data_IF_072031299417
#
_entry.id   IF_072031299417
#
_cell.length_a   1.000
_cell.length_b   1.000
_cell.length_c   1.000
_cell.angle_alpha   90.00
_cell.angle_beta   90.00
_cell.angle_gamma   90.00
#
_symmetry.space_group_name_H-M   'P 1'
#
loop_
_entity.id
_entity.type
_entity.pdbx_description
1 polymer ?
#
# COMPACT_ATOMS: atom_id res chain seq x y z
N UNK A 1 -28.83 10.43 35.53
CA UNK A 1 -27.15 11.04 35.76
C UNK A 1 -27.27 12.78 35.65
N UNK A 2 -27.05 13.28 36.14
CA UNK A 2 -26.31 14.93 36.54
C UNK A 2 -25.31 15.16 35.26
N UNK A 3 -25.22 16.38 35.11
CA UNK A 3 -23.91 16.72 33.97
C UNK A 3 -22.52 15.93 34.76
N UNK A 4 -22.47 16.26 36.08
CA UNK A 4 -21.12 16.04 36.72
C UNK A 4 -20.98 14.49 36.34
N UNK A 5 -21.73 13.24 36.18
CA UNK A 5 -21.38 12.47 35.78
C UNK A 5 -20.98 11.25 34.60
N UNK A 6 -21.08 12.90 33.76
CA UNK A 6 -20.99 12.79 32.05
C UNK A 6 -18.73 13.52 32.19
N UNK A 7 -18.52 14.09 33.25
CA UNK A 7 -17.53 14.98 33.67
C UNK A 7 -16.50 14.01 33.01
N UNK A 8 -15.70 13.73 31.87
CA UNK A 8 -14.31 12.58 31.28
C UNK A 8 -13.44 13.21 32.09
N UNK A 9 -13.47 14.74 32.41
CA UNK A 9 -11.79 15.27 33.21
C UNK A 9 -11.58 14.24 34.24
N UNK A 10 -12.71 13.45 35.00
CA UNK A 10 -12.19 12.80 36.13
C UNK A 10 -11.65 11.16 35.72
N UNK A 11 -11.93 10.65 34.53
CA UNK A 11 -11.59 9.43 34.29
C UNK A 11 -9.73 9.67 34.50
N UNK A 12 -9.28 8.43 35.14
CA UNK A 12 -8.02 8.16 35.21
C UNK A 12 -7.20 8.11 34.05
N UNK A 13 -6.17 8.78 33.71
CA UNK A 13 -5.52 8.19 32.61
C UNK A 13 -4.57 7.06 32.15
N UNK A 14 -5.23 6.55 31.28
CA UNK A 14 -4.27 5.24 31.16
C UNK A 14 -3.20 5.31 30.06
N UNK A 15 -1.41 5.43 30.90
CA UNK A 15 -0.75 5.69 29.87
C UNK A 15 -0.44 4.31 30.07
N UNK A 16 -0.32 3.84 28.38
CA UNK A 16 0.25 2.69 27.99
C UNK A 16 1.96 3.61 27.60
N UNK A 17 3.31 2.62 27.55
CA UNK A 17 4.27 2.99 27.74
C UNK A 17 4.63 2.10 26.30
N UNK A 18 4.76 3.12 24.87
CA UNK A 18 4.80 1.91 24.18
C UNK A 18 6.60 2.06 24.07
N UNK A 19 7.15 1.10 23.68
CA UNK A 19 8.92 1.18 23.18
C UNK A 19 9.15 2.09 22.43
N UNK A 20 10.38 2.81 23.06
CA UNK A 20 11.34 3.48 21.81
C UNK A 20 11.10 3.45 20.63
N UNK A 21 10.44 4.03 19.76
CA UNK A 21 11.10 3.22 18.09
C UNK A 21 9.30 2.88 17.80
N UNK A 22 8.52 2.79 18.64
CA UNK A 22 7.26 1.66 18.36
C UNK A 22 6.41 1.74 16.97
N UNK A 23 6.52 3.46 17.08
CA UNK A 23 6.07 3.89 15.59
C UNK A 23 6.91 3.83 14.23
N UNK A 24 8.22 3.89 14.20
CA UNK A 24 9.15 3.53 13.56
C UNK A 24 9.27 2.35 13.00
N UNK A 25 9.28 1.37 13.95
CA UNK A 25 9.44 0.01 13.94
C UNK A 25 7.98 -0.30 12.72
N UNK A 26 6.85 -0.16 13.48
CA UNK A 26 5.53 -0.50 11.91
C UNK A 26 6.14 0.60 11.00
N UNK A 27 6.43 1.27 10.75
CA UNK A 27 6.59 1.73 9.53
C UNK A 27 7.60 1.24 8.96
N UNK A 28 8.82 0.86 9.27
CA UNK A 28 9.73 -0.41 8.28
C UNK A 28 9.29 -1.61 8.21
N UNK A 29 8.37 -1.82 9.32
CA UNK A 29 7.43 -3.10 9.49
C UNK A 29 6.27 -3.26 8.30
N UNK A 30 5.70 -2.32 8.22
CA UNK A 30 4.99 -2.12 6.74
C UNK A 30 5.97 -2.18 5.55
N UNK A 31 6.77 -1.36 5.50
CA UNK A 31 7.18 -0.87 3.93
C UNK A 31 8.29 -1.96 3.66
N UNK A 32 8.50 -2.81 4.48
CA UNK A 32 9.12 -3.98 4.49
C UNK A 32 8.58 -5.27 3.78
N UNK A 33 7.31 -5.50 4.48
CA UNK A 33 5.91 -6.50 4.31
C UNK A 33 5.46 -6.12 2.72
N UNK A 34 5.35 -4.78 2.42
CA UNK A 34 4.55 -4.73 1.26
C UNK A 34 5.69 -5.00 -0.05
N UNK A 35 6.84 -5.33 0.38
CA UNK A 35 7.77 -5.61 -0.75
C UNK A 35 7.29 -6.84 -1.15
N UNK A 36 6.23 -8.13 -0.34
CA UNK A 36 6.05 -9.33 -0.66
C UNK A 36 5.60 -9.74 -1.91
N UNK A 37 4.28 -8.38 -1.87
CA UNK A 37 3.19 -8.54 -2.82
C UNK A 37 4.33 -8.79 -4.77
N UNK A 38 5.64 -8.18 -4.62
CA UNK A 38 6.44 -9.12 -5.70
C UNK A 38 7.37 -10.07 -5.29
N UNK A 39 7.02 -10.48 -4.30
CA UNK A 39 8.07 -11.81 -3.87
C UNK A 39 9.41 -11.28 -3.52
N UNK A 40 9.50 -9.95 -3.00
CA UNK A 40 11.08 -9.24 -2.30
C UNK A 40 11.46 -9.66 -0.83
N UNK A 41 12.83 -9.13 -0.75
CA UNK A 41 13.28 -9.79 0.40
C UNK A 41 14.00 -8.37 0.42
N UNK A 42 14.60 -8.16 2.15
CA UNK A 42 15.41 -6.97 2.28
C UNK A 42 16.41 -7.64 2.28
N UNK A 43 17.56 -7.03 2.10
CA UNK A 43 19.17 -7.33 2.35
C UNK A 43 19.05 -7.75 3.94
N UNK A 44 20.57 -8.43 4.08
CA UNK A 44 20.40 -8.64 5.54
C UNK A 44 21.34 -7.14 5.90
N UNK A 45 21.70 -6.23 5.17
CA UNK A 45 22.20 -5.04 5.62
C UNK A 45 21.27 -4.12 6.02
N UNK A 46 20.02 -3.88 5.45
CA UNK A 46 18.68 -2.97 5.11
C UNK A 46 18.28 -3.31 6.45
N UNK A 47 18.15 -4.97 6.92
CA UNK A 47 18.16 -5.45 8.18
C UNK A 47 18.84 -4.60 9.90
N UNK A 48 20.07 -4.57 9.51
CA UNK A 48 21.01 -4.24 10.43
C UNK A 48 20.27 -2.31 10.40
N UNK A 49 20.35 -1.65 9.41
CA UNK A 49 20.27 -0.25 9.05
C UNK A 49 19.05 0.24 9.66
N UNK A 50 18.12 -0.57 9.28
CA UNK A 50 16.97 -0.06 9.73
C UNK A 50 16.57 -0.36 11.17
N UNK A 51 16.84 -1.15 11.87
CA UNK A 51 16.85 -1.36 13.18
C UNK A 51 17.80 -0.09 14.15
N UNK A 52 18.86 0.05 13.02
CA UNK A 52 19.70 1.42 13.76
C UNK A 52 18.67 2.60 13.87
N UNK A 53 17.80 2.72 12.93
CA UNK A 53 16.87 3.93 12.60
C UNK A 53 15.96 3.84 13.46
N UNK A 54 15.46 2.58 13.53
CA UNK A 54 14.58 2.43 14.74
C UNK A 54 14.47 2.97 15.97
N UNK A 55 15.76 2.58 16.50
CA UNK A 55 16.68 2.83 17.79
C UNK A 55 16.94 4.58 18.11
N UNK A 56 16.55 4.82 17.01
CA UNK A 56 17.20 6.60 16.73
C UNK A 56 18.91 6.36 16.92
N UNK A 57 19.75 5.67 16.16
CA UNK A 57 21.08 5.37 16.18
C UNK A 57 21.36 6.70 14.68
N UNK A 58 20.45 6.35 13.57
CA UNK A 58 20.37 6.78 12.01
C UNK A 58 19.61 7.47 11.62
N UNK A 59 19.43 8.84 11.56
CA UNK A 59 18.32 9.26 10.79
C UNK A 59 18.14 8.19 8.99
N UNK A 60 16.87 8.49 8.53
CA UNK A 60 16.44 8.49 7.22
C UNK A 60 16.93 8.33 6.25
N UNK A 61 17.80 9.95 6.65
CA UNK A 61 18.68 10.27 5.31
C UNK A 61 20.09 9.19 5.84
N UNK A 62 20.73 9.50 6.90
CA UNK A 62 21.68 8.50 6.78
C UNK A 62 21.70 6.98 6.13
N UNK A 63 20.52 6.44 6.68
CA UNK A 63 19.96 4.98 5.83
C UNK A 63 20.07 5.21 4.33
N UNK A 64 19.70 6.21 3.95
CA UNK A 64 19.92 6.09 2.48
C UNK A 64 21.83 6.62 1.50
N UNK A 65 22.02 7.52 2.58
CA UNK A 65 23.26 7.61 2.54
C UNK A 65 23.67 5.79 2.17
N UNK A 66 23.57 5.29 3.37
CA UNK A 66 24.08 3.58 3.83
C UNK A 66 23.96 2.94 2.40
N UNK A 67 22.59 2.80 2.28
CA UNK A 67 22.20 1.98 0.99
C UNK A 67 22.93 2.41 -0.31
N UNK A 68 23.45 3.63 -0.31
CA UNK A 68 23.75 4.48 -2.06
C UNK A 68 25.11 3.65 -1.50
N UNK A 69 26.00 3.84 -0.86
CA UNK A 69 26.84 3.28 -0.83
C UNK A 69 27.05 2.04 -1.38
N UNK A 70 26.47 1.19 -0.08
CA UNK A 70 26.39 -0.12 -0.31
C UNK A 70 25.43 -1.29 -1.74
N UNK A 71 25.13 -0.15 -2.81
CA UNK A 71 24.89 -0.99 -3.73
C UNK A 71 25.72 -0.23 -4.65
N UNK A 72 26.10 1.02 -4.38
CA UNK A 72 27.31 1.22 -5.17
C UNK A 72 28.62 0.54 -5.51
N UNK A 73 29.13 -0.01 -4.05
CA UNK A 73 30.17 -0.88 -4.11
C UNK A 73 29.80 -2.34 -4.63
N UNK A 74 28.64 -3.10 -4.70
CA UNK A 74 27.91 -4.31 -5.33
C UNK A 74 27.91 -3.88 -6.99
N UNK A 75 27.70 -2.90 -7.66
CA UNK A 75 27.71 -2.36 -9.09
C UNK A 75 29.14 -2.22 -9.79
N UNK A 76 30.24 -2.27 -8.77
CA UNK A 76 31.48 -1.68 -9.07
C UNK A 76 32.25 -3.36 -9.26
N UNK A 77 31.62 -4.29 -8.08
CA UNK A 77 32.29 -5.66 -7.88
C UNK A 77 31.64 -6.97 -8.54
N UNK A 78 30.05 -6.28 -9.57
CA UNK A 78 29.35 -6.90 -10.16
C UNK A 78 28.61 -8.31 -9.17
N UNK A 79 28.14 -7.98 -8.26
CA UNK A 79 27.69 -8.82 -7.29
C UNK A 79 26.22 -8.39 -6.93
N UNK A 80 25.21 -7.76 -7.18
CA UNK A 80 24.17 -6.43 -7.25
C UNK A 80 23.26 -7.53 -7.68
N UNK A 81 22.31 -7.81 -6.02
CA UNK A 81 21.28 -8.19 -6.25
C UNK A 81 19.80 -7.17 -6.63
N UNK A 82 19.55 -7.06 -7.60
CA UNK A 82 18.84 -5.84 -8.40
C UNK A 82 17.05 -6.79 -7.14
N UNK A 83 16.83 -7.46 -6.68
CA UNK A 83 15.69 -7.73 -6.00
C UNK A 83 16.33 -7.33 -4.88
N UNK A 84 16.54 -7.38 -4.19
CA UNK A 84 17.56 -7.29 -2.91
C UNK A 84 17.41 -5.15 -2.81
N UNK A 85 17.75 -4.80 -3.71
CA UNK A 85 18.15 -3.22 -4.14
C UNK A 85 16.80 -2.64 -3.89
N UNK A 86 15.69 -2.98 -4.89
CA UNK A 86 14.58 -2.74 -4.94
C UNK A 86 13.90 -2.87 -3.83
N UNK A 87 14.06 -3.75 -2.99
CA UNK A 87 13.08 -4.10 -1.89
C UNK A 87 13.97 -3.02 -0.61
N UNK A 88 14.87 -2.86 -0.98
CA UNK A 88 15.71 -1.63 0.32
C UNK A 88 15.55 -0.37 0.26
N UNK A 89 15.79 -0.14 -1.47
CA UNK A 89 15.41 1.24 -1.48
C UNK A 89 14.52 2.02 -1.25
N UNK A 90 12.86 0.73 -1.93
CA UNK A 90 11.43 1.05 -1.78
C UNK A 90 11.13 1.43 -0.70
N UNK A 91 11.89 0.19 0.54
CA UNK A 91 11.03 0.17 1.51
C UNK A 91 11.38 1.50 2.69
N UNK A 92 12.32 1.87 2.49
CA UNK A 92 13.29 3.42 2.51
C UNK A 92 12.17 4.27 2.75
N UNK A 93 12.23 4.45 1.46
CA UNK A 93 11.20 5.51 0.74
C UNK A 93 9.87 4.95 1.08
N UNK A 94 9.39 4.40 1.41
CA UNK A 94 8.09 4.16 2.24
C UNK A 94 8.14 4.79 3.20
N UNK A 95 9.31 4.56 4.11
CA UNK A 95 9.02 4.92 5.74
C UNK A 95 9.55 6.27 5.77
N UNK A 96 10.51 7.36 4.72
CA UNK A 96 10.50 8.43 4.84
C UNK A 96 9.14 9.38 4.08
N UNK A 97 8.66 8.78 3.56
CA UNK A 97 7.31 9.47 2.58
C UNK A 97 6.39 9.28 3.95
N UNK A 98 6.39 8.31 5.15
CA UNK A 98 5.04 8.10 5.76
C UNK A 98 5.47 9.18 6.93
N UNK A 99 6.94 9.69 6.93
CA UNK A 99 6.89 10.79 7.93
C UNK A 99 6.77 11.69 7.93
N UNK A 100 6.18 12.18 6.15
CA UNK A 100 5.75 13.33 5.53
C UNK A 100 4.75 13.57 6.06
N UNK A 101 3.70 14.89 6.77
CA UNK A 101 2.90 14.94 6.72
C UNK A 101 2.24 15.82 5.34
N UNK A 102 2.34 15.40 4.39
CA UNK A 102 1.99 16.39 3.51
C UNK A 102 1.12 14.85 2.36
N UNK A 103 -0.03 15.60 1.94
CA UNK A 103 -1.42 14.74 1.60
C UNK A 103 -2.06 15.70 0.42
N UNK A 104 -2.41 14.95 -1.29
CA UNK A 104 -3.48 15.40 -2.20
C UNK A 104 -4.10 14.26 -2.28
N UNK A 105 -5.30 14.53 -2.80
CA UNK A 105 -6.21 13.36 -3.82
C UNK A 105 -6.14 13.74 -5.10
N UNK A 106 -4.78 13.50 -6.01
CA UNK A 106 -4.84 14.00 -7.08
C UNK A 106 -3.89 12.98 -7.71
N UNK A 107 -3.85 13.18 -9.08
CA UNK A 107 -3.30 12.50 -9.83
C UNK A 107 -2.26 12.49 -9.88
N UNK A 108 -1.51 13.76 -9.87
CA UNK A 108 0.09 14.59 -9.41
C UNK A 108 0.64 14.07 -8.33
N UNK A 109 -0.50 13.98 -7.39
CA UNK A 109 0.53 13.05 -5.77
C UNK A 109 0.29 11.68 -6.00
N UNK A 110 -0.71 10.76 -7.03
CA UNK A 110 -0.61 9.37 -7.13
C UNK A 110 0.59 9.40 -8.17
N UNK A 111 1.01 9.97 -9.41
CA UNK A 111 2.63 10.18 -9.59
C UNK A 111 3.49 10.16 -9.12
N UNK A 112 3.80 11.16 -7.82
CA UNK A 112 4.86 11.76 -7.16
C UNK A 112 4.81 10.52 -6.02
N UNK A 113 4.24 9.37 -5.63
CA UNK A 113 3.91 8.74 -4.59
C UNK A 113 5.32 7.50 -5.40
N UNK A 114 4.54 7.03 -6.77
CA UNK A 114 5.30 5.94 -7.66
C UNK A 114 7.22 6.45 -8.08
N UNK A 115 6.92 7.92 -8.38
CA UNK A 115 8.05 8.40 -8.30
C UNK A 115 8.94 8.18 -7.55
N UNK A 116 8.51 8.54 -5.66
CA UNK A 116 9.13 9.19 -5.19
C UNK A 116 10.00 7.62 -4.64
N UNK A 117 9.19 6.84 -4.42
CA UNK A 117 9.19 5.30 -4.07
C UNK A 117 9.83 4.24 -4.96
N UNK A 118 10.42 4.83 -6.28
CA UNK A 118 10.77 3.73 -7.52
C UNK A 118 11.99 4.67 -8.09
N UNK A 119 12.27 5.61 -7.57
CA UNK A 119 13.45 6.80 -8.12
C UNK A 119 14.91 6.32 -8.16
N UNK A 120 14.71 5.38 -7.24
CA UNK A 120 16.23 4.44 -7.05
C UNK A 120 16.44 3.48 -7.97
N UNK A 121 15.37 2.91 -8.80
CA UNK A 121 15.09 1.59 -9.13
C UNK A 121 14.95 1.61 -10.28
N UNK A 122 14.22 2.61 -11.13
CA UNK A 122 13.55 2.53 -12.46
C UNK A 122 13.85 4.02 -12.94
N UNK A 123 14.27 3.87 -14.25
CA UNK A 123 14.27 4.93 -14.82
C UNK A 123 12.83 5.99 -15.14
N UNK A 124 11.74 4.86 -15.24
CA UNK A 124 10.82 5.68 -15.38
C UNK A 124 9.35 5.46 -14.35
N UNK A 125 10.22 6.19 -13.36
CA UNK A 125 9.41 6.28 -11.95
C UNK A 125 8.81 7.49 -12.26
N UNK A 126 7.68 7.59 -11.74
CA UNK A 126 6.44 8.44 -12.28
C UNK A 126 5.99 8.63 -13.48
N UNK A 127 6.59 7.71 -14.50
CA UNK A 127 6.13 8.12 -15.87
C UNK A 127 4.73 6.75 -16.01
N UNK A 128 3.77 7.28 -16.75
CA UNK A 128 2.66 6.25 -16.92
C UNK A 128 3.11 5.69 -17.95
N UNK A 129 2.90 4.41 -18.48
CA UNK A 129 2.83 3.17 -19.39
C UNK A 129 2.37 3.57 -20.72
N UNK A 130 3.03 3.93 -21.60
CA UNK A 130 2.64 4.17 -23.26
C UNK A 130 2.01 2.74 -23.70
N UNK A 131 1.66 1.70 -23.45
CA UNK A 131 1.41 0.47 -24.10
C UNK A 131 -0.05 -0.15 -23.28
N UNK A 132 -0.61 -0.83 -23.76
CA UNK A 132 -1.23 -1.61 -23.49
C UNK A 132 -0.79 -3.18 -23.04
N UNK A 133 -1.19 -3.76 -21.54
CA UNK A 133 -0.45 -4.92 -21.36
C UNK A 133 -1.39 -6.11 -20.34
N UNK A 134 -1.23 -7.06 -20.53
CA UNK A 134 -2.03 -7.98 -19.67
C UNK A 134 -0.67 -8.54 -18.40
N UNK A 135 -1.30 -8.66 -17.41
CA UNK A 135 -0.36 -9.31 -16.49
C UNK A 135 -1.08 -10.79 -15.82
N UNK A 136 0.07 -12.03 -16.27
CA UNK A 136 -0.91 -13.34 -15.26
C UNK A 136 -0.86 -13.63 -13.93
N UNK A 137 -2.03 -14.04 -13.84
CA UNK A 137 -2.35 -13.61 -11.97
C UNK A 137 -2.67 -15.26 -11.24
N UNK A 138 -1.40 -15.50 -10.88
CA UNK A 138 -1.37 -16.70 -10.10
C UNK A 138 -2.65 -17.56 -9.83
N UNK A 139 -3.83 -16.67 -9.16
CA UNK A 139 -4.84 -17.00 -8.92
C UNK A 139 -5.73 -17.25 -9.46
N UNK A 140 -5.67 -17.05 -10.53
CA UNK A 140 -6.69 -16.93 -11.98
C UNK A 140 -5.95 -17.92 -12.53
N UNK A 141 -5.25 -18.75 -12.42
CA UNK A 141 -4.70 -19.73 -13.37
C UNK A 141 -3.83 -19.19 -14.23
N UNK A 142 -2.85 -17.61 -14.47
CA UNK A 142 -2.57 -17.30 -15.26
C UNK A 142 -3.57 -16.51 -16.33
N UNK A 143 -4.85 -16.36 -15.89
CA UNK A 143 -5.64 -15.18 -16.93
C UNK A 143 -5.43 -14.23 -16.23
N UNK A 144 -5.54 -12.49 -17.01
CA UNK A 144 -5.44 -11.67 -16.23
C UNK A 144 -6.50 -10.93 -15.93
N UNK A 145 -6.49 -10.05 -15.50
CA UNK A 145 -7.62 -8.07 -14.83
C UNK A 145 -7.28 -7.89 -16.43
N UNK A 146 -8.82 -6.96 -16.74
CA UNK A 146 -8.45 -5.93 -17.79
C UNK A 146 -8.33 -4.56 -17.09
N UNK A 147 -7.08 -4.44 -17.33
CA UNK A 147 -5.95 -2.89 -16.88
C UNK A 147 -6.74 -1.79 -18.05
N UNK A 148 -6.62 -0.68 -17.72
CA UNK A 148 -7.34 0.52 -18.32
C UNK A 148 -6.50 0.42 -19.62
N UNK A 149 -7.09 1.30 -20.56
CA UNK A 149 -6.39 1.40 -21.80
C UNK A 149 -5.31 2.88 -21.83
N UNK A 150 -3.86 2.28 -22.45
CA UNK A 150 -2.79 3.38 -21.61
C UNK A 150 -2.57 4.94 -22.59
N UNK A 151 -4.37 5.15 -23.46
CA UNK A 151 -4.31 6.79 -23.92
C UNK A 151 -4.88 7.63 -23.08
N UNK A 152 -5.83 6.61 -22.12
CA UNK A 152 -6.87 6.87 -20.98
C UNK A 152 -6.43 7.19 -19.65
N UNK A 153 -5.29 6.89 -19.28
CA UNK A 153 -5.08 7.01 -17.92
C UNK A 153 -5.10 8.09 -17.03
N UNK A 154 -4.65 9.18 -17.42
CA UNK A 154 -5.03 10.25 -17.09
C UNK A 154 -6.25 10.32 -16.65
N UNK A 155 -7.07 10.16 -17.79
CA UNK A 155 -8.78 10.85 -17.87
C UNK A 155 -9.38 9.31 -16.64
N UNK A 156 -9.03 8.64 -16.47
CA UNK A 156 -9.35 7.37 -16.01
C UNK A 156 -9.55 7.48 -14.22
N UNK A 157 -8.47 7.97 -13.91
CA UNK A 157 -8.06 8.11 -12.19
C UNK A 157 -8.29 9.76 -12.15
N UNK A 158 -8.63 10.69 -13.14
CA UNK A 158 -9.28 12.33 -12.53
C UNK A 158 -10.38 12.05 -12.97
N UNK A 159 -11.46 10.75 -13.10
CA UNK A 159 -12.68 10.92 -13.29
C UNK A 159 -13.43 9.96 -11.73
N UNK A 160 -12.18 8.79 -11.43
CA UNK A 160 -12.47 8.15 -9.99
C UNK A 160 -12.04 8.90 -8.84
N UNK A 161 -11.14 10.38 -8.98
CA UNK A 161 -10.64 10.91 -8.26
C UNK A 161 -11.81 11.59 -7.61
N UNK A 162 -12.11 12.71 -9.00
CA UNK A 162 -13.61 13.67 -9.10
C UNK A 162 -14.53 12.81 -8.07
N UNK A 163 -14.98 11.72 -8.51
CA UNK A 163 -15.63 10.90 -7.98
C UNK A 163 -15.29 11.08 -6.30
N UNK A 164 -14.35 10.75 -5.81
CA UNK A 164 -14.34 10.38 -4.29
C UNK A 164 -14.12 11.55 -3.38
N UNK A 165 -13.64 12.78 -4.57
CA UNK A 165 -13.39 14.32 -3.64
C UNK A 165 -14.90 14.92 -2.98
N UNK A 166 -15.69 14.24 -4.10
CA UNK A 166 -17.42 14.57 -3.82
C UNK A 166 -18.04 13.32 -2.65
N UNK A 167 -17.03 13.38 -2.19
CA UNK A 167 -17.72 12.39 -0.36
C UNK A 167 -17.43 12.91 0.57
N UNK A 168 -18.86 12.85 1.04
CA UNK A 168 -18.32 13.71 2.69
C UNK A 168 -18.43 12.20 3.91
N UNK A 169 -17.24 12.20 4.21
CA UNK A 169 -16.92 10.71 5.07
C UNK A 169 -17.12 11.03 6.14
N UNK A 170 -16.59 12.52 6.11
CA UNK A 170 -17.48 13.02 8.48
C UNK A 170 -18.98 12.62 8.37
N UNK A 171 -19.73 12.79 7.42
CA UNK A 171 -21.36 12.49 7.54
C UNK A 171 -21.71 10.88 7.62
N UNK A 172 -20.78 9.83 6.98
CA UNK A 172 -20.45 8.54 6.60
C UNK A 172 -20.63 7.35 7.73
N UNK A 173 -21.70 6.45 8.00
CA UNK A 173 -21.22 5.48 8.89
C UNK A 173 -19.83 4.77 8.22
N UNK A 174 -19.14 4.42 9.40
CA UNK A 174 -17.98 3.08 8.73
C UNK A 174 -17.95 2.07 7.86
N UNK A 175 -19.05 1.33 7.93
CA UNK A 175 -19.50 0.81 6.76
C UNK A 175 -19.77 1.30 5.58
N UNK A 176 -20.41 2.21 5.68
CA UNK A 176 -19.73 3.60 3.97
C UNK A 176 -18.86 3.75 3.70
N UNK A 177 -17.93 4.23 5.06
CA UNK A 177 -16.29 4.09 4.48
C UNK A 177 -15.34 3.37 4.00
N UNK A 178 -16.14 2.30 4.61
CA UNK A 178 -15.06 0.48 4.42
C UNK A 178 -15.57 0.67 2.80
N UNK A 179 -16.75 0.81 2.69
CA UNK A 179 -17.77 0.75 1.07
C UNK A 179 -16.75 1.10 -0.39
N UNK A 180 -16.86 2.43 0.24
CA UNK A 180 -16.33 3.76 -0.99
C UNK A 180 -14.83 3.85 -0.97
N UNK A 181 -14.26 3.53 0.02
CA UNK A 181 -12.50 3.24 0.10
C UNK A 181 -12.00 2.21 -0.45
N UNK A 182 -12.82 1.06 -0.34
CA UNK A 182 -13.27 -0.47 -1.37
C UNK A 182 -13.38 -0.07 -2.79
N UNK A 183 -14.38 0.53 -3.06
CA UNK A 183 -14.74 0.51 -4.45
C UNK A 183 -13.41 1.96 -5.12
N UNK A 184 -13.29 2.82 -4.31
CA UNK A 184 -12.19 3.59 -4.96
C UNK A 184 -10.57 3.24 -5.11
N UNK A 185 -10.10 2.09 -3.56
CA UNK A 185 -8.91 1.70 -3.93
C UNK A 185 -9.05 1.03 -5.33
N UNK A 186 -10.23 -0.05 -5.64
CA UNK A 186 -10.38 -1.12 -6.69
C UNK A 186 -9.99 -0.36 -7.82
N UNK A 187 -10.86 0.18 -8.25
CA UNK A 187 -11.19 1.49 -9.39
C UNK A 187 -9.46 2.34 -9.46
N UNK A 188 -8.69 2.74 -8.83
CA UNK A 188 -7.38 3.57 -8.97
C UNK A 188 -6.04 2.07 -9.83
N UNK A 189 -6.56 1.21 -9.10
CA UNK A 189 -5.22 0.08 -9.02
C UNK A 189 -6.20 -0.64 -10.38
N UNK A 190 -7.25 -0.76 -10.89
CA UNK A 190 -7.46 -0.93 -12.07
C UNK A 190 -6.89 -0.31 -13.49
N UNK A 191 -6.87 0.70 -13.45
CA UNK A 191 -6.46 1.74 -14.33
C UNK A 191 -4.88 1.46 -14.62
N UNK A 192 -4.17 0.93 -13.56
CA UNK A 192 -2.55 0.44 -13.34
C UNK A 192 -1.93 0.98 -14.33
N UNK A 193 -1.60 2.16 -14.13
CA UNK A 193 -1.32 3.21 -14.85
C UNK A 193 0.87 2.82 -14.84
N UNK A 194 0.91 2.43 -14.32
CA UNK A 194 2.55 2.21 -14.23
C UNK A 194 3.19 0.83 -14.61
N UNK A 195 4.30 1.23 -15.47
CA UNK A 195 4.55 -0.53 -15.94
C UNK A 195 4.81 -1.54 -14.71
N UNK A 196 4.94 -1.13 -13.82
CA UNK A 196 5.30 -1.82 -12.29
C UNK A 196 5.34 -0.80 -11.23
N UNK A 197 5.24 -1.58 -9.95
CA UNK A 197 5.15 -0.67 -8.94
C UNK A 197 3.75 -0.35 -8.67
N UNK A 198 2.38 -0.91 -9.10
CA UNK A 198 1.01 -0.03 -9.18
C UNK A 198 0.25 -0.42 -7.55
N UNK A 199 0.92 -1.51 -7.08
CA UNK A 199 0.06 -2.28 -5.79
C UNK A 199 0.94 -1.38 -5.17
N UNK A 200 2.13 -1.50 -4.95
CA UNK A 200 2.86 -0.88 -3.80
C UNK A 200 2.79 0.43 -3.92
N UNK A 201 2.27 1.68 -4.76
CA UNK A 201 1.61 3.08 -5.19
C UNK A 201 0.05 3.12 -4.54
N UNK A 202 -0.58 2.52 -5.14
CA UNK A 202 -1.83 2.17 -4.24
C UNK A 202 -2.09 2.29 -3.00
N UNK A 203 -1.17 0.87 -2.46
CA UNK A 203 -0.83 0.97 -1.08
C UNK A 203 -1.01 2.10 -0.06
N UNK A 204 0.09 3.10 -0.35
CA UNK A 204 0.40 3.79 0.02
C UNK A 204 -0.42 5.31 -0.10
N UNK A 205 -0.42 5.52 -1.02
CA UNK A 205 -1.27 6.56 -1.31
C UNK A 205 -3.04 6.58 -0.74
N UNK A 206 -3.63 4.68 -0.33
CA UNK A 206 -4.97 4.61 0.20
C UNK A 206 -4.29 5.54 1.42
N UNK A 207 -3.26 4.56 1.93
CA UNK A 207 -2.74 4.74 3.98
C UNK A 207 -2.91 6.40 3.94
N UNK A 208 -2.13 7.27 2.98
CA UNK A 208 -1.71 8.35 3.29
C UNK A 208 -2.97 9.07 3.21
N UNK A 209 -4.16 8.67 2.37
CA UNK A 209 -5.32 9.22 2.00
C UNK A 209 -6.55 8.76 3.51
N UNK A 210 -6.33 7.71 3.96
CA UNK A 210 -7.20 7.56 5.12
C UNK A 210 -6.83 8.00 6.34
N UNK A 211 -5.14 8.35 6.66
CA UNK A 211 -4.78 9.41 7.46
C UNK A 211 -5.32 10.61 7.42
N UNK A 212 -5.19 11.69 6.30
CA UNK A 212 -5.72 12.44 6.01
C UNK A 212 -7.26 12.65 6.41
N UNK A 213 -8.25 11.52 6.18
CA UNK A 213 -9.48 11.65 6.73
C UNK A 213 -9.61 11.61 8.14
N UNK A 214 -7.98 11.21 8.78
CA UNK A 214 -8.42 10.99 10.35
C UNK A 214 -8.52 10.16 10.88
N UNK A 215 -8.43 9.21 9.93
CA UNK A 215 -8.16 7.17 10.65
C UNK A 215 -6.99 7.05 10.97
N UNK A 216 -6.66 6.47 11.99
CA UNK A 216 -5.37 5.81 12.16
C UNK A 216 -5.07 4.41 11.53
N UNK A 217 -4.24 4.53 10.81
CA UNK A 217 -3.91 3.27 10.28
C UNK A 217 -3.23 2.54 10.70
N UNK A 218 -3.77 0.69 10.63
CA UNK A 218 -2.48 0.23 11.32
C UNK A 218 -1.59 -1.13 10.61
N UNK A 219 -0.30 -0.23 10.56
CA UNK A 219 0.67 -0.72 9.62
C UNK A 219 1.04 -2.05 9.80
N UNK A 220 0.16 -2.82 10.90
CA UNK A 220 0.81 -4.20 11.05
C UNK A 220 0.11 -5.11 9.86
N UNK A 221 -1.00 -4.87 9.31
CA UNK A 221 -1.76 -5.49 8.40
C UNK A 221 -0.91 -5.27 7.36
N UNK A 222 -0.62 -4.41 6.46
CA UNK A 222 0.42 -4.63 5.41
C UNK A 222 1.61 -5.28 5.05
N UNK A 223 2.50 -5.15 6.86
CA UNK A 223 3.39 -6.49 6.87
C UNK A 223 2.83 -7.77 6.74
N UNK A 224 1.42 -8.37 7.24
CA UNK A 224 0.76 -9.67 7.11
C UNK A 224 0.55 -10.09 6.17
N UNK A 225 0.07 -9.18 5.55
CA UNK A 225 -1.61 -9.64 4.71
C UNK A 225 -1.35 -8.92 3.26
N UNK A 226 -0.02 -8.35 2.90
CA UNK A 226 0.04 -7.45 1.46
C UNK A 226 0.19 -8.55 0.64
N UNK A 227 -0.04 -9.84 0.22
CA UNK A 227 -0.09 -10.46 -0.37
C UNK A 227 -1.11 -10.76 -0.99
N UNK A 228 -2.16 -10.99 0.62
CA UNK A 228 -3.71 -11.03 0.21
C UNK A 228 -4.26 -9.72 0.08
N UNK A 229 -4.06 -9.13 -0.07
CA UNK A 229 -4.62 -7.20 -0.08
C UNK A 229 -4.53 -7.22 -2.03
N UNK A 230 -2.92 -7.24 -2.06
CA UNK A 230 -3.06 -7.18 -3.96
C UNK A 230 -3.84 -8.26 -4.61
N UNK A 231 -4.34 -9.87 -4.06
CA UNK A 231 -4.84 -11.15 -4.33
C UNK A 231 -6.05 -10.08 -4.47
N UNK A 232 -6.95 -9.90 -3.21
CA UNK A 232 -8.06 -8.88 -3.51
C UNK A 232 -8.03 -7.71 -4.29
N UNK A 233 -7.23 -6.70 -4.53
CA UNK A 233 -7.56 -5.85 -5.82
C UNK A 233 -7.51 -7.02 -6.64
N UNK A 234 -7.07 -8.24 -7.30
CA UNK A 234 -7.32 -8.88 -8.83
C UNK A 234 -8.67 -9.54 -8.31
N UNK A 235 -9.33 -9.51 -7.37
CA UNK A 235 -10.68 -10.48 -6.95
C UNK A 235 -11.62 -9.01 -7.57
N UNK A 236 -11.22 -8.18 -7.01
CA UNK A 236 -12.42 -6.69 -7.16
C UNK A 236 -12.69 -6.71 -8.42
N UNK A 237 -11.16 -7.03 -9.19
CA UNK A 237 -11.37 -6.06 -10.67
C UNK A 237 -11.40 -7.19 -11.55
N UNK A 238 -11.69 -8.51 -11.31
CA UNK A 238 -11.85 -9.77 -12.69
C UNK A 238 -13.10 -10.24 -12.72
N UNK A 239 -13.83 -10.22 -13.76
CA UNK A 239 -14.86 -10.99 -14.38
C UNK A 239 -14.41 -11.37 -15.10
N UNK A 240 -15.13 -12.87 -15.69
CA UNK A 240 -15.49 -13.86 -16.79
C UNK A 240 -16.41 -14.24 -17.32
N UNK A 241 -16.73 -13.69 -18.37
CA UNK A 241 -18.47 -13.71 -18.68
C UNK A 241 -18.84 -15.18 -19.01
N UNK A 242 -17.87 -16.14 -19.30
CA UNK A 242 -17.94 -17.24 -19.81
C UNK A 242 -18.04 -18.58 -19.46
N UNK A 243 -17.28 -18.06 -17.96
CA UNK A 243 -17.59 -18.82 -16.91
C UNK A 243 -18.66 -17.93 -15.60
N UNK A 244 -19.61 -17.44 -15.98
CA UNK A 244 -19.96 -16.70 -15.00
C UNK A 244 -19.33 -16.43 -13.97
N UNK A 245 -17.96 -15.83 -13.66
CA UNK A 245 -17.49 -15.01 -12.82
C UNK A 245 -17.69 -13.95 -12.80
N UNK A 246 -17.99 -13.28 -11.37
CA UNK A 246 -18.13 -12.04 -11.37
C UNK A 246 -16.98 -11.18 -10.30
N UNK A 247 -16.71 -9.99 -10.58
CA UNK A 247 -15.77 -9.27 -9.48
C UNK A 247 -16.62 -9.52 -8.00
N UNK A 248 -15.67 -9.36 -6.70
CA UNK A 248 -15.73 -9.88 -5.85
C UNK A 248 -15.09 -8.80 -4.80
N UNK A 249 -15.72 -7.78 -4.62
CA UNK A 249 -14.98 -6.80 -3.62
C UNK A 249 -14.93 -7.44 -2.17
N UNK A 250 -15.50 -8.47 -2.11
CA UNK A 250 -15.86 -9.07 0.05
C UNK A 250 -14.12 -9.01 0.72
N UNK A 251 -13.63 -9.55 -0.60
CA UNK A 251 -12.23 -9.87 0.08
C UNK A 251 -11.44 -8.77 0.38
N UNK A 252 -11.68 -7.54 -0.15
CA UNK A 252 -11.14 -5.99 -0.13
C UNK A 252 -11.55 -5.48 1.16
N UNK A 253 -13.13 -5.55 1.26
CA UNK A 253 -13.88 -4.97 2.65
C UNK A 253 -13.68 -5.75 3.67
N UNK A 254 -13.19 -7.39 3.45
CA UNK A 254 -12.16 -7.76 4.60
C UNK A 254 -11.65 -7.55 5.20
N UNK A 255 -10.48 -7.28 4.22
CA UNK A 255 -9.30 -6.48 4.69
C UNK A 255 -9.49 -4.86 5.13
N UNK A 256 -10.38 -4.19 4.62
CA UNK A 256 -10.64 -3.13 5.54
C UNK A 256 -11.31 -2.82 6.49
N UNK A 257 -12.02 -3.99 7.09
CA UNK A 257 -12.43 -4.27 8.00
C UNK A 257 -11.79 -4.75 9.30
N UNK A 258 -10.41 -5.49 8.78
CA UNK A 258 -9.45 -5.53 9.73
C UNK A 258 -9.05 -4.60 10.09
N UNK A 259 -8.50 -3.78 9.05
CA UNK A 259 -7.81 -2.20 9.09
C UNK A 259 -8.56 -1.27 9.89
N UNK A 260 -9.68 -1.05 9.78
CA UNK A 260 -10.45 0.38 10.42
C UNK A 260 -11.62 -0.41 11.22
N UNK A 261 -11.64 -1.08 11.72
CA UNK A 261 -12.80 -1.54 12.54
C UNK A 261 -11.65 -2.52 13.38
N UNK A 262 -10.97 -3.22 13.36
CA UNK A 262 -10.04 -4.20 14.05
C UNK A 262 -10.77 -5.70 14.14
N UNK A 263 -11.47 -5.77 12.80
CA UNK A 263 -12.07 -7.22 13.22
C UNK A 263 -10.78 -8.32 12.63
N UNK A 264 -11.67 -9.45 13.43
CA UNK A 264 -10.80 -10.68 13.26
C UNK A 264 -11.09 -11.52 11.61
N UNK A 265 -11.30 -10.61 10.33
CA UNK A 265 -11.92 -11.67 9.30
C UNK A 265 -10.24 -12.35 9.11
N UNK A 266 -10.88 -13.73 8.29
CA UNK A 266 -9.93 -14.52 7.60
C UNK A 266 -9.46 -13.93 6.73
N UNK A 267 -7.78 -13.48 6.48
CA UNK A 267 -7.06 -13.12 5.52
C UNK A 267 -6.47 -14.23 5.04
N UNK A 268 -6.75 -15.10 4.58
CA UNK A 268 -5.75 -16.03 3.47
C UNK A 268 -5.83 -16.12 2.14
N UNK A 269 -4.81 -16.10 1.31
CA UNK A 269 -4.69 -15.89 -0.25
C UNK A 269 -5.24 -17.02 -0.76
N UNK A 270 -5.39 -18.31 -0.17
CA UNK A 270 -6.18 -19.65 -1.09
C UNK A 270 -7.62 -19.41 -1.01
N UNK A 271 -8.21 -18.44 0.04
CA UNK A 271 -9.58 -18.59 -0.52
C UNK A 271 -9.88 -16.99 -1.56
N UNK A 272 -8.47 -16.67 -2.31
CA UNK A 272 -8.56 -15.99 -3.31
C UNK A 272 -8.93 -16.49 -4.88
N UNK A 273 -8.26 -17.74 -4.48
CA UNK A 273 -8.19 -19.03 -5.83
C UNK A 273 -9.41 -18.98 -6.42
N UNK A 274 -9.46 -18.90 -8.16
CA UNK A 274 -10.68 -18.65 -8.65
C UNK A 274 -10.75 -20.03 -9.10
N UNK A 275 -11.13 -21.17 -8.17
CA UNK A 275 -11.36 -22.73 -8.85
C UNK A 275 -12.01 -23.02 -10.14
N UNK A 276 -12.86 -22.49 -10.43
CA UNK A 276 -13.44 -22.36 -11.91
C UNK A 276 -12.43 -22.18 -12.90
N UNK A 277 -11.45 -21.98 -12.95
CA UNK A 277 -9.93 -21.35 -14.07
C UNK A 277 -9.12 -22.68 -14.09
N UNK A 278 -9.08 -23.19 -12.93
CA UNK A 278 -8.25 -24.74 -12.95
C UNK A 278 -8.82 -25.96 -13.26
#
# INVERSE_FOLDING_TARGET
MIEKDLDSSMNPYQEEQKPKGYIKQLQWDMAIGLQQVDNLKPSKYLEQISEKNVLGELTIEEVEHCLKEYYSNQIQSDTIDHNEMECDFVSMRIVELLEKDNFELSVDYFKYIHKYLFQDVYEFAGEFRKIDFSKHEKILNNDSVAYGDSKTLVESLEYDISLEKEKKYKDMSIVEVIKNITDFTSNIWQVHPFREGNTRTTALFIEKYLISLGYNVDNSLFKDKSVYFRNALVRSNYFNNYLNIKEDKTYLIKFYENLLLGKNNNLHSEDLIVKELF
#
